data_IF_521615249710
#
_entry.id   IF_521615249710
#
_cell.length_a   1.000
_cell.length_b   1.000
_cell.length_c   1.000
_cell.angle_alpha   90.00
_cell.angle_beta   90.00
_cell.angle_gamma   90.00
#
_symmetry.space_group_name_H-M   'P 1'
#
loop_
_entity.id
_entity.type
_entity.pdbx_description
1 polymer ?
#
# COMPACT_ATOMS: atom_id res chain seq x y z
N UNK A 1 -1.81 -22.47 -7.86
CA UNK A 1 -0.47 -21.71 -7.06
C UNK A 1 -1.05 -21.71 -5.54
N UNK A 2 0.01 -23.00 -4.97
CA UNK A 2 0.01 -22.96 -2.86
C UNK A 2 0.57 -21.39 -2.94
N UNK A 3 -0.31 -20.93 -2.32
CA UNK A 3 -0.12 -19.80 -1.63
C UNK A 3 0.56 -20.34 0.03
N UNK A 4 2.04 -20.14 0.48
CA UNK A 4 2.06 -20.56 1.77
C UNK A 4 2.36 -19.04 2.56
N UNK A 5 0.88 -19.01 3.05
CA UNK A 5 0.43 -17.82 4.53
C UNK A 5 0.78 -18.52 5.47
N UNK A 6 1.10 -19.79 5.56
CA UNK A 6 1.43 -20.64 7.48
C UNK A 6 2.78 -19.38 7.81
N UNK A 7 3.65 -19.28 7.44
CA UNK A 7 4.66 -18.12 7.49
C UNK A 7 3.87 -16.47 8.11
N UNK A 8 3.00 -16.18 8.27
CA UNK A 8 2.49 -14.71 8.41
C UNK A 8 1.62 -15.25 9.61
N UNK A 9 1.34 -16.28 10.12
CA UNK A 9 0.21 -17.30 11.30
C UNK A 9 0.63 -16.41 12.93
N UNK A 10 2.18 -15.88 12.77
CA UNK A 10 2.76 -15.59 14.00
C UNK A 10 2.27 -13.53 14.16
N UNK A 11 1.67 -12.98 12.90
CA UNK A 11 1.24 -11.86 13.08
C UNK A 11 0.40 -11.36 13.14
N UNK A 12 -0.07 -10.37 13.97
CA UNK A 12 -1.09 -10.16 14.49
C UNK A 12 -2.45 -9.69 13.51
N UNK A 13 -3.57 -10.07 13.53
CA UNK A 13 -4.76 -10.31 12.31
C UNK A 13 -5.19 -8.43 12.02
N UNK A 14 -4.61 -7.53 13.07
CA UNK A 14 -4.66 -6.40 12.42
C UNK A 14 -4.10 -5.94 11.47
N UNK A 15 -2.52 -6.88 10.90
CA UNK A 15 -2.09 -6.41 10.16
C UNK A 15 -2.54 -7.19 9.16
N UNK A 16 -4.03 -7.85 8.53
CA UNK A 16 -4.92 -8.00 7.37
C UNK A 16 -3.83 -8.23 6.25
N UNK A 17 -3.23 -6.90 5.63
CA UNK A 17 -2.83 -6.65 4.52
C UNK A 17 -1.52 -7.13 4.09
N UNK A 18 -0.68 -7.60 5.24
CA UNK A 18 0.37 -8.29 4.96
C UNK A 18 0.29 -9.45 4.36
N UNK A 19 -0.97 -10.09 4.22
CA UNK A 19 -1.37 -11.60 3.51
C UNK A 19 -1.33 -10.80 1.86
N UNK A 20 -1.90 -9.70 1.63
CA UNK A 20 -1.90 -9.28 0.16
C UNK A 20 -0.24 -9.08 -0.26
N UNK A 21 0.38 -8.48 0.51
CA UNK A 21 1.85 -8.12 0.11
C UNK A 21 2.49 -9.22 -0.16
N UNK A 22 2.12 -10.78 0.59
CA UNK A 22 3.14 -11.54 0.64
C UNK A 22 2.93 -12.49 -0.41
N UNK A 23 1.26 -12.73 -1.23
CA UNK A 23 1.03 -12.88 -2.36
C UNK A 23 1.86 -12.10 -3.34
N UNK A 24 1.98 -10.64 -3.07
CA UNK A 24 2.70 -9.98 -4.37
C UNK A 24 4.10 -10.53 -4.40
N UNK A 25 4.67 -10.39 -3.30
CA UNK A 25 6.21 -10.64 -3.37
C UNK A 25 6.31 -12.13 -4.35
N UNK A 26 5.60 -12.71 -4.26
CA UNK A 26 5.44 -14.77 -4.41
C UNK A 26 4.96 -14.33 -6.16
N UNK A 27 4.68 -13.15 -6.87
CA UNK A 27 4.85 -13.01 -8.19
C UNK A 27 5.90 -13.11 -8.93
N UNK A 28 6.27 -13.96 -9.86
CA UNK A 28 7.37 -13.79 -10.58
C UNK A 28 6.94 -13.21 -12.14
N UNK A 29 6.34 -12.92 -12.52
CA UNK A 29 5.53 -12.32 -13.42
C UNK A 29 4.35 -11.04 -13.42
N UNK A 30 4.57 -10.27 -14.36
CA UNK A 30 3.73 -9.33 -14.33
C UNK A 30 2.12 -9.54 -14.07
N UNK A 31 1.63 -8.77 -12.82
CA UNK A 31 0.14 -9.26 -12.55
C UNK A 31 -0.75 -8.16 -12.07
N UNK A 32 -1.77 -8.55 -12.03
CA UNK A 32 -3.08 -7.29 -11.51
C UNK A 32 -3.55 -8.06 -10.00
N UNK A 33 -3.99 -7.40 -9.43
CA UNK A 33 -4.80 -8.06 -7.79
C UNK A 33 -6.09 -6.94 -7.84
N UNK A 34 -7.14 -7.56 -7.36
CA UNK A 34 -8.08 -6.91 -7.03
C UNK A 34 -8.93 -7.60 -5.84
N UNK A 35 -9.70 -6.84 -4.82
CA UNK A 35 -9.91 -7.23 -3.64
C UNK A 35 -11.45 -8.07 -3.85
N UNK A 36 -11.51 -9.28 -2.90
CA UNK A 36 -12.71 -9.64 -2.86
C UNK A 36 -13.83 -9.01 -3.23
N UNK A 37 -13.81 -7.65 -2.53
CA UNK A 37 -15.41 -6.75 -2.91
C UNK A 37 -15.52 -6.00 -3.99
N UNK A 38 -14.46 -5.77 -4.67
CA UNK A 38 -13.86 -5.15 -6.41
C UNK A 38 -14.19 -6.42 -7.25
N UNK A 39 -15.11 -5.48 -8.34
CA UNK A 39 -15.24 -6.54 -9.87
C UNK A 39 -15.27 -5.11 -10.62
N UNK A 40 -15.09 -6.54 -11.94
CA UNK A 40 -14.80 -5.66 -13.32
C UNK A 40 -15.17 -6.36 -14.29
N UNK A 41 -16.09 -5.38 -14.23
CA UNK A 41 -17.46 -5.96 -15.68
C UNK A 41 -16.68 -5.89 -17.23
N UNK A 42 -15.68 -4.95 -17.62
CA UNK A 42 -14.76 -4.61 -18.69
C UNK A 42 -13.59 -5.26 -18.82
N UNK A 43 -12.58 -5.27 -19.38
CA UNK A 43 -11.18 -5.34 -19.85
C UNK A 43 -10.40 -4.16 -19.28
N UNK A 44 -9.96 -4.03 -18.18
CA UNK A 44 -9.05 -3.08 -18.17
C UNK A 44 -8.54 -2.14 -19.09
N UNK A 45 -8.30 -1.14 -19.18
CA UNK A 45 -7.71 0.08 -20.22
C UNK A 45 -6.01 -0.53 -20.62
N UNK A 46 -6.53 -0.27 -21.91
CA UNK A 46 -4.85 -0.09 -22.44
C UNK A 46 -3.36 0.60 -21.47
N UNK A 47 -3.87 1.10 -21.03
CA UNK A 47 -2.60 2.53 -20.82
C UNK A 47 -2.81 1.46 -18.95
N UNK A 48 -3.23 1.19 -18.78
CA UNK A 48 -3.59 0.74 -17.20
C UNK A 48 -2.66 -0.75 -17.38
N UNK A 49 -3.01 -1.61 -18.27
CA UNK A 49 -2.29 -3.02 -18.84
C UNK A 49 -0.85 -3.00 -18.78
N UNK A 50 -0.52 -1.60 -19.26
CA UNK A 50 1.20 -1.16 -19.78
C UNK A 50 1.56 -0.54 -18.44
N UNK A 51 1.36 -0.13 -17.63
CA UNK A 51 1.67 0.87 -16.64
C UNK A 51 2.93 -0.20 -15.97
N UNK A 52 3.82 0.72 -15.51
CA UNK A 52 4.94 0.00 -14.53
C UNK A 52 4.03 -0.36 -12.92
N UNK A 53 3.52 0.53 -12.42
CA UNK A 53 2.63 0.53 -11.56
C UNK A 53 1.52 1.13 -11.46
N UNK A 54 0.41 0.35 -10.99
CA UNK A 54 -1.24 1.17 -11.46
C UNK A 54 -1.40 0.70 -10.02
N UNK A 55 -2.44 1.70 -9.72
CA UNK A 55 -3.58 1.59 -8.72
C UNK A 55 -5.21 2.13 -8.63
N UNK A 56 -6.18 2.13 -7.82
CA UNK A 56 -7.64 2.48 -7.94
C UNK A 56 -7.14 3.60 -8.35
N UNK A 57 -6.99 4.81 -7.57
CA UNK A 57 -7.20 5.99 -7.10
C UNK A 57 -5.76 6.62 -6.66
N UNK A 58 -5.60 7.98 -6.73
CA UNK A 58 -5.19 8.30 -4.85
C UNK A 58 -6.01 8.83 -3.81
N UNK A 59 -5.77 8.49 -2.68
CA UNK A 59 -6.57 9.10 -1.38
C UNK A 59 -6.64 10.66 -1.60
N UNK A 60 -6.93 11.35 -1.50
CA UNK A 60 -6.94 12.90 -1.97
C UNK A 60 -8.14 13.81 -1.00
N UNK A 61 -8.71 13.13 -0.48
CA UNK A 61 -9.70 13.33 0.27
C UNK A 61 -9.57 13.63 1.64
N UNK A 62 -10.75 14.62 2.43
CA UNK A 62 -10.27 15.37 3.86
C UNK A 62 -10.57 13.98 5.13
N UNK A 63 -11.04 13.58 4.62
CA UNK A 63 -11.37 11.84 5.54
C UNK A 63 -10.41 11.08 5.63
N UNK A 64 -9.79 11.14 4.30
CA UNK A 64 -8.16 10.10 4.35
C UNK A 64 -7.28 10.68 4.94
N UNK A 65 -7.36 12.08 4.68
CA UNK A 65 -6.74 13.06 5.31
C UNK A 65 -6.11 12.50 7.15
N UNK A 66 -7.39 12.78 7.65
CA UNK A 66 -7.55 12.44 9.17
C UNK A 66 -7.14 11.05 9.44
N UNK A 67 -7.55 10.15 8.77
CA UNK A 67 -7.51 8.79 8.96
C UNK A 67 -5.87 8.53 8.99
N UNK A 68 -5.09 9.12 7.63
CA UNK A 68 -3.58 9.15 8.07
C UNK A 68 -2.48 9.65 9.08
N UNK A 69 -3.32 10.53 9.39
CA UNK A 69 -2.87 11.96 10.08
C UNK A 69 -1.99 10.86 11.32
N UNK A 70 -2.88 10.46 12.25
CA UNK A 70 -2.43 9.14 13.38
C UNK A 70 -1.13 8.78 13.11
N UNK A 71 -1.42 7.88 11.74
CA UNK A 71 -0.19 7.14 11.52
C UNK A 71 0.96 7.61 11.09
N UNK A 72 1.09 8.57 10.71
CA UNK A 72 2.30 9.45 9.90
C UNK A 72 2.56 9.72 11.01
N UNK A 73 2.04 10.24 12.44
CA UNK A 73 2.51 10.89 13.45
C UNK A 73 3.33 9.64 14.18
N UNK A 74 3.04 8.70 14.10
CA UNK A 74 3.22 7.38 14.71
C UNK A 74 4.87 7.21 13.95
N UNK A 75 5.02 7.47 12.78
CA UNK A 75 5.81 6.79 11.98
C UNK A 75 6.65 8.07 12.26
N UNK A 76 6.79 9.06 12.48
CA UNK A 76 7.23 10.30 12.82
C UNK A 76 8.28 10.13 14.17
N UNK A 77 7.33 9.48 15.08
CA UNK A 77 7.80 9.25 16.72
C UNK A 77 8.84 8.29 16.57
N UNK A 78 8.93 7.44 15.51
CA UNK A 78 9.63 5.99 15.09
C UNK A 78 11.12 6.56 14.42
N UNK A 79 11.71 7.04 14.52
CA UNK A 79 12.70 7.36 14.11
C UNK A 79 14.25 6.25 13.78
N UNK A 80 14.00 4.68 14.16
CA UNK A 80 14.44 4.02 13.67
C UNK A 80 13.76 3.22 12.26
N UNK A 81 12.19 3.79 12.31
CA UNK A 81 11.67 3.05 11.20
C UNK A 81 12.46 3.26 9.88
N UNK A 82 12.66 2.22 8.98
CA UNK A 82 13.30 2.25 7.73
C UNK A 82 12.84 2.97 6.47
N UNK A 83 11.68 3.41 6.65
CA UNK A 83 10.33 4.17 5.75
C UNK A 83 10.89 5.33 5.93
N UNK A 84 11.88 6.10 6.90
CA UNK A 84 12.70 7.37 6.67
C UNK A 84 13.88 7.51 5.54
N UNK A 85 14.20 6.94 4.98
CA UNK A 85 14.94 6.85 4.24
C UNK A 85 14.29 7.32 2.99
N UNK A 86 12.86 7.21 2.96
CA UNK A 86 11.94 7.41 1.52
C UNK A 86 11.06 8.57 2.32
N UNK A 87 10.60 8.68 3.20
CA UNK A 87 9.68 9.38 3.44
C UNK A 87 10.18 10.84 4.73
N UNK A 88 9.72 11.78 4.31
CA UNK A 88 9.91 12.99 5.71
C UNK A 88 8.59 12.94 6.29
N UNK A 89 8.39 12.25 7.43
CA UNK A 89 6.73 12.60 8.01
C UNK A 89 7.03 13.40 8.70
N UNK A 90 8.07 14.69 8.98
CA UNK A 90 7.73 15.35 9.74
C UNK A 90 7.13 16.60 8.16
N UNK A 91 6.72 16.43 7.66
CA UNK A 91 5.90 17.01 6.24
C UNK A 91 4.59 16.13 5.86
N UNK A 92 3.97 16.50 6.75
CA UNK A 92 2.37 16.01 6.26
C UNK A 92 1.79 16.24 5.10
N UNK A 93 2.24 15.31 4.19
CA UNK A 93 1.51 15.17 2.90
C UNK A 93 0.92 13.81 3.01
N UNK A 94 -0.44 13.26 1.79
CA UNK A 94 -0.80 12.48 2.59
C UNK A 94 -0.58 11.90 0.52
N UNK A 95 0.47 11.19 0.76
CA UNK A 95 0.58 10.65 -0.73
C UNK A 95 0.08 9.13 -0.75
N UNK A 96 -1.01 8.82 -0.28
CA UNK A 96 -1.38 6.82 -0.35
C UNK A 96 -2.06 7.13 -1.97
N UNK A 97 -2.38 5.85 -2.67
CA UNK A 97 -2.60 4.81 -3.68
C UNK A 97 -3.88 4.41 -2.63
N UNK A 98 -4.87 3.70 -3.27
CA UNK A 98 -5.93 2.95 -2.92
C UNK A 98 -5.71 1.59 -3.55
N UNK A 99 -5.44 0.67 -2.76
CA UNK A 99 -4.81 -0.67 -3.09
C UNK A 99 -5.91 -1.53 -3.33
N UNK A 100 -7.56 -1.23 -3.50
CA UNK A 100 -8.24 -2.45 -3.69
C UNK A 100 -8.34 -2.39 -5.39
N UNK A 101 -7.95 -1.88 -6.20
CA UNK A 101 -7.29 -2.32 -7.62
C UNK A 101 -5.73 -2.32 -7.25
N UNK A 102 -4.59 -3.05 -7.30
CA UNK A 102 -3.11 -2.73 -8.07
C UNK A 102 -2.62 -3.44 -9.09
N UNK A 103 -1.82 -3.08 -9.78
CA UNK A 103 -1.08 -3.54 -10.83
C UNK A 103 0.33 -3.89 -11.08
N UNK A 104 1.18 -4.49 -11.33
CA UNK A 104 2.37 -4.32 -11.90
C UNK A 104 3.10 -4.71 -12.85
N UNK A 105 3.66 -4.56 -14.01
CA UNK A 105 4.43 -4.62 -14.39
C UNK A 105 5.82 -4.83 -14.63
N UNK A 106 6.08 -3.83 -13.59
CA UNK A 106 7.26 -3.69 -13.24
C UNK A 106 7.45 -4.17 -11.34
N UNK A 107 8.28 -5.50 -11.12
CA UNK A 107 8.11 -5.93 -9.66
C UNK A 107 9.98 -5.83 -9.06
N UNK A 108 10.12 -4.70 -9.64
CA UNK A 108 11.65 -4.38 -8.71
C UNK A 108 11.12 -3.79 -7.65
N UNK A 109 10.72 -3.17 -6.97
CA UNK A 109 10.02 -2.61 -5.72
C UNK A 109 9.32 -3.31 -5.01
N UNK A 110 8.70 -4.71 -5.48
CA UNK A 110 8.22 -5.30 -4.46
C UNK A 110 8.81 -6.06 -3.31
N UNK A 111 10.04 -6.64 -3.40
CA UNK A 111 10.28 -6.96 -1.83
C UNK A 111 10.79 -6.33 -1.08
N UNK A 112 11.20 -4.69 -1.65
CA UNK A 112 11.62 -3.91 -0.59
C UNK A 112 10.22 -3.07 -0.10
N UNK A 113 9.74 -3.10 -0.67
CA UNK A 113 8.15 -2.74 -0.14
C UNK A 113 7.81 -3.68 0.82
N UNK A 114 7.35 -4.85 0.76
CA UNK A 114 7.16 -6.53 1.73
C UNK A 114 8.08 -6.01 2.75
N UNK A 115 9.22 -5.96 3.25
CA UNK A 115 10.44 -5.62 4.18
C UNK A 115 10.19 -4.30 4.76
N UNK A 116 9.29 -3.46 4.15
CA UNK A 116 9.32 -1.95 4.84
C UNK A 116 7.80 -2.86 5.69
N UNK A 117 6.97 -3.17 5.21
CA UNK A 117 5.76 -3.66 5.74
C UNK A 117 6.26 -4.41 7.49
N UNK A 118 7.16 -5.14 7.37
CA UNK A 118 7.85 -6.16 8.13
C UNK A 118 8.25 -5.18 9.00
N UNK A 119 8.98 -4.30 8.71
CA UNK A 119 9.98 -3.55 9.45
C UNK A 119 8.71 -2.41 10.15
N UNK A 120 7.72 -2.00 9.77
CA UNK A 120 7.17 -1.20 10.19
C UNK A 120 6.18 -1.96 11.45
N UNK A 121 5.47 -2.78 11.12
CA UNK A 121 4.95 -4.37 11.99
C UNK A 121 6.07 -4.28 13.26
N UNK A 122 7.05 -4.80 12.92
CA UNK A 122 8.11 -4.67 14.29
C UNK A 122 7.78 -3.71 15.08
N UNK A 123 8.05 -2.64 14.59
CA UNK A 123 8.53 -0.78 15.05
C UNK A 123 7.81 -0.48 15.29
N UNK A 124 6.87 0.29 14.66
CA UNK A 124 5.54 1.30 14.64
C UNK A 124 3.91 0.90 15.03
N UNK A 125 4.46 -0.63 14.49
CA UNK A 125 2.51 -0.69 14.36
C UNK A 125 1.96 -1.78 16.00
N UNK A 126 3.35 -1.40 16.86
CA UNK A 126 2.68 -1.85 18.57
C UNK A 126 1.83 -0.81 18.84
N UNK A 127 2.00 0.15 18.66
CA UNK A 127 1.26 1.50 19.19
C UNK A 127 -0.18 1.17 18.44
N UNK A 128 -0.46 0.17 19.64
CA UNK A 128 -2.33 0.27 20.01
C UNK A 128 -3.26 1.47 19.63
N UNK A 129 -3.69 1.70 18.72
CA UNK A 129 -5.45 2.67 18.89
C UNK A 129 -6.42 1.87 18.22
N UNK A 130 -7.38 1.49 19.15
CA UNK A 130 -8.19 0.63 18.32
C UNK A 130 -9.18 1.52 17.22
N UNK A 131 -8.80 2.53 16.78
CA UNK A 131 -9.78 3.25 15.70
C UNK A 131 -8.32 3.35 14.94
N UNK A 132 -7.25 2.41 14.76
CA UNK A 132 -6.06 2.78 14.04
C UNK A 132 -6.10 1.63 13.05
N UNK A 133 -6.61 1.73 11.75
CA UNK A 133 -6.15 0.55 10.53
C UNK A 133 -4.77 0.31 10.13
N UNK A 134 -3.87 0.06 10.90
CA UNK A 134 -2.23 0.13 10.89
C UNK A 134 -1.34 -0.29 9.12
N UNK A 135 -2.11 -1.61 8.45
CA UNK A 135 -2.35 -1.79 7.54
C UNK A 135 -2.69 -1.25 6.06
N UNK A 136 -3.41 -0.12 6.71
CA UNK A 136 -3.16 0.77 5.34
C UNK A 136 -1.89 1.38 5.20
N UNK A 137 -1.14 1.97 6.24
CA UNK A 137 0.23 2.36 6.45
C UNK A 137 1.41 2.24 5.24
N UNK A 138 1.41 0.52 6.12
CA UNK A 138 1.72 -0.25 4.67
C UNK A 138 1.59 -0.34 3.62
N UNK A 139 0.63 -0.92 3.06
CA UNK A 139 -0.42 -1.15 2.27
C UNK A 139 -0.23 0.20 0.96
N UNK A 140 -0.73 0.92 1.43
CA UNK A 140 -1.33 1.86 0.61
C UNK A 140 -0.06 3.26 0.55
N UNK A 141 0.51 3.74 1.94
CA UNK A 141 1.44 4.88 1.85
C UNK A 141 2.42 4.40 1.56
N UNK A 142 3.08 3.07 1.95
CA UNK A 142 4.18 3.04 2.02
C UNK A 142 4.79 3.09 0.18
N UNK A 143 3.85 2.18 -0.35
CA UNK A 143 4.38 1.68 -1.28
C UNK A 143 4.27 3.23 -2.78
N UNK A 144 3.28 3.79 -2.27
CA UNK A 144 3.63 5.36 -3.23
C UNK A 144 4.40 6.10 -2.94
N UNK A 145 4.79 6.28 -1.97
CA UNK A 145 5.76 7.37 -1.53
C UNK A 145 7.16 6.36 -2.00
N UNK A 146 7.57 4.75 -2.06
CA UNK A 146 8.67 4.63 -2.09
C UNK A 146 8.67 4.24 -3.80
N UNK A 147 7.64 4.24 -4.52
CA UNK A 147 7.72 4.36 -6.08
C UNK A 147 7.69 5.82 -6.25
N UNK A 148 7.47 6.77 -5.64
CA UNK A 148 7.82 8.26 -6.27
C UNK A 148 9.28 8.90 -5.80
N UNK A 149 9.73 7.98 -4.67
CA UNK A 149 11.39 8.34 -4.43
C UNK A 149 12.55 7.42 -5.62
N UNK A 150 11.54 6.40 -6.13
CA UNK A 150 12.29 5.89 -7.50
C UNK A 150 11.96 6.26 -8.49
N UNK A 151 11.35 7.58 -8.42
CA UNK A 151 10.77 7.96 -9.76
C UNK A 151 9.98 6.65 -10.63
N UNK A 152 9.03 5.84 -9.89
CA UNK A 152 8.57 5.17 -10.66
C UNK A 152 7.02 5.89 -11.06
N UNK A 153 6.59 5.72 -12.45
CA UNK A 153 5.16 6.42 -13.20
C UNK A 153 3.87 5.92 -12.26
N UNK A 154 3.47 6.36 -11.45
CA UNK A 154 1.83 5.77 -11.09
C UNK A 154 1.08 5.74 -11.57
N UNK A 155 0.29 4.75 -12.28
CA UNK A 155 -1.09 5.33 -12.81
C UNK A 155 -2.43 4.58 -12.06
N UNK A 156 -3.00 5.48 -12.56
CA UNK A 156 -4.40 5.37 -11.45
C UNK A 156 -5.57 4.74 -12.33
N UNK A 157 -6.96 4.34 -12.01
CA UNK A 157 -8.17 4.24 -12.96
C UNK A 157 -8.75 5.34 -13.10
N UNK A 158 -8.49 6.55 -12.29
CA UNK A 158 -9.12 7.69 -12.84
C UNK A 158 -9.97 8.47 -11.49
N UNK A 159 -10.14 9.47 -11.85
CA UNK A 159 -11.24 10.34 -10.52
C UNK A 159 -12.51 9.78 -10.44
N UNK A 160 -13.35 8.93 -11.70
CA UNK A 160 -14.60 8.71 -11.80
C UNK A 160 -14.87 7.62 -10.58
N UNK A 161 -14.56 7.35 -9.64
CA UNK A 161 -14.72 6.40 -8.77
C UNK A 161 -14.62 6.84 -7.33
N UNK A 162 -13.83 8.27 -6.77
CA UNK A 162 -14.41 9.22 -5.46
C UNK A 162 -15.55 9.28 -6.05
N UNK A 163 -16.76 9.86 -6.44
CA UNK A 163 -18.00 9.77 -6.58
C UNK A 163 -18.90 8.81 -5.58
N UNK A 164 -18.37 8.77 -4.41
CA UNK A 164 -19.97 8.69 -3.58
C UNK A 164 -20.45 9.71 -3.31
N UNK A 165 -21.65 10.38 -3.99
CA UNK A 165 -22.19 11.43 -3.45
C UNK A 165 -23.18 10.88 -2.30
#
# INVERSE_FOLDING_TARGET
>A
VKVELDTLNKIDKKFWAIGKLHACLLQDKPFMHLDMDAFWFKKPPAHILKAKACFQNWETDEYSHQYYRRLIENCHATPELKMHKYVDFSKVKLNAVCCGFMGYNDLTHIPEWYDLALDYINTAGKIADPMNVPSIMFEQYFISNLLQHYKVPITTLGKQWAGRN
#
